data_IF_378762464120
#
_entry.id   IF_378762464120
#
_cell.length_a   1.000
_cell.length_b   1.000
_cell.length_c   1.000
_cell.angle_alpha   90.00
_cell.angle_beta   90.00
_cell.angle_gamma   90.00
#
_symmetry.space_group_name_H-M   'P 1'
#
loop_
_entity.id
_entity.type
_entity.pdbx_description
1 polymer ?
#
# COMPACT_ATOMS: atom_id res chain seq x y z
N UNK A 1 -6.40 -6.12 3.65
CA UNK A 1 -7.88 -5.56 4.12
C UNK A 1 -7.91 -5.37 2.51
N UNK A 2 -9.18 -5.88 2.16
CA UNK A 2 -9.56 -5.89 0.44
C UNK A 2 -11.16 -5.28 1.15
N UNK A 3 -11.79 -4.00 0.00
CA UNK A 3 -13.20 -3.90 -0.14
C UNK A 3 -13.24 -3.35 -1.31
N UNK A 4 -14.74 -3.25 -1.60
CA UNK A 4 -14.97 -2.49 -3.06
C UNK A 4 -15.04 -0.83 -3.43
N UNK A 5 -15.48 -0.19 -4.02
CA UNK A 5 -15.09 1.32 -4.29
C UNK A 5 -16.30 1.42 -3.29
N UNK A 6 -16.06 2.70 -2.50
CA UNK A 6 -17.21 3.04 -1.54
C UNK A 6 -17.38 2.28 -0.48
N UNK A 7 -16.93 1.43 -0.02
CA UNK A 7 -17.16 0.66 1.20
C UNK A 7 -16.14 1.22 2.63
N UNK A 8 -15.41 2.68 2.66
CA UNK A 8 -15.09 3.65 3.67
C UNK A 8 -13.78 3.08 3.74
N UNK A 9 -12.87 1.96 2.67
CA UNK A 9 -11.42 2.14 2.91
C UNK A 9 -10.65 3.33 4.14
N UNK A 10 -10.91 4.12 3.06
CA UNK A 10 -9.75 5.60 3.39
C UNK A 10 -10.35 5.77 4.79
N UNK A 11 -12.20 5.93 5.24
CA UNK A 11 -12.22 6.39 6.32
C UNK A 11 -11.83 5.83 7.51
N UNK A 12 -12.02 4.16 7.08
CA UNK A 12 -10.97 2.81 8.04
C UNK A 12 -9.68 3.15 8.64
N UNK A 13 -8.89 3.50 7.11
CA UNK A 13 -7.62 3.74 7.35
C UNK A 13 -7.33 5.01 8.30
N UNK A 14 -8.55 6.44 7.89
CA UNK A 14 -8.02 7.79 8.97
C UNK A 14 -8.15 7.24 10.12
N UNK A 15 -8.99 6.50 10.86
CA UNK A 15 -9.50 6.04 12.04
C UNK A 15 -8.59 5.18 12.90
N UNK A 16 -7.81 3.96 12.09
CA UNK A 16 -6.66 3.27 12.42
C UNK A 16 -5.48 4.60 12.72
N UNK A 17 -4.85 5.39 11.56
CA UNK A 17 -4.29 6.06 11.89
C UNK A 17 -4.17 7.15 13.02
N UNK A 18 -5.41 7.46 13.74
CA UNK A 18 -6.04 8.02 14.59
C UNK A 18 -5.55 7.48 16.05
N UNK A 19 -6.32 6.22 15.89
CA UNK A 19 -6.11 4.95 17.34
C UNK A 19 -4.67 4.51 17.32
N UNK A 20 -3.61 4.46 16.19
CA UNK A 20 -2.36 4.02 16.40
C UNK A 20 -1.22 5.15 16.88
N UNK A 21 -1.63 6.55 16.76
CA UNK A 21 -1.26 7.91 17.12
C UNK A 21 -1.61 8.06 19.17
N UNK A 22 -3.13 7.79 19.04
CA UNK A 22 -3.44 7.74 20.38
C UNK A 22 -2.81 6.64 21.55
N UNK A 23 -2.09 5.26 20.72
CA UNK A 23 -1.47 4.24 21.37
C UNK A 23 -0.20 4.82 21.91
N UNK A 24 0.37 5.72 20.72
CA UNK A 24 1.78 6.10 20.76
C UNK A 24 2.70 5.23 19.15
N UNK A 25 2.06 4.73 18.83
CA UNK A 25 2.45 3.86 17.50
C UNK A 25 2.51 5.05 16.43
N UNK A 26 3.73 5.08 15.99
CA UNK A 26 3.89 5.67 14.55
C UNK A 26 3.29 4.73 13.61
N UNK A 27 2.06 5.58 12.55
CA UNK A 27 1.88 5.48 11.32
C UNK A 27 2.76 5.71 10.26
N UNK A 28 3.23 5.29 9.44
CA UNK A 28 4.02 5.33 7.98
C UNK A 28 3.17 4.54 6.90
N UNK A 29 2.39 5.93 5.75
CA UNK A 29 1.24 6.18 4.99
C UNK A 29 2.28 5.72 3.38
N UNK A 30 1.52 5.15 2.95
CA UNK A 30 2.36 4.82 1.81
C UNK A 30 1.37 4.65 0.78
N UNK A 31 1.52 4.93 -0.23
CA UNK A 31 0.74 4.31 -1.71
C UNK A 31 1.62 4.25 -2.78
N UNK A 32 0.95 3.89 -3.93
CA UNK A 32 2.00 3.67 -5.00
C UNK A 32 2.20 4.83 -5.82
N UNK A 33 1.00 5.91 -6.15
CA UNK A 33 1.74 6.57 -6.78
C UNK A 33 1.72 8.30 -5.95
N UNK A 34 1.98 9.47 -6.51
CA UNK A 34 2.07 10.83 -6.01
C UNK A 34 0.40 11.08 -5.57
N UNK A 35 -0.52 11.30 -6.49
CA UNK A 35 -1.91 11.41 -6.79
C UNK A 35 -2.26 10.54 -5.23
N UNK A 36 -2.36 8.98 -5.62
CA UNK A 36 -3.12 8.40 -3.79
C UNK A 36 -2.33 8.92 -2.40
N UNK A 37 -0.74 8.87 -2.85
CA UNK A 37 -0.18 9.72 -1.45
C UNK A 37 -0.80 10.92 -0.92
N UNK A 38 -1.19 12.04 -1.87
CA UNK A 38 -1.58 13.34 -1.49
C UNK A 38 -3.28 12.99 -0.82
N UNK A 39 -4.12 12.16 -1.46
CA UNK A 39 -5.08 11.99 -1.07
C UNK A 39 -4.93 10.86 -0.08
N UNK A 40 -4.65 10.03 0.45
CA UNK A 40 -4.23 9.60 1.82
C UNK A 40 -3.94 10.42 2.67
N UNK A 41 -2.95 11.32 2.49
CA UNK A 41 -2.37 12.16 3.75
C UNK A 41 -3.17 12.99 4.14
N UNK A 42 -4.35 13.51 3.10
CA UNK A 42 -5.33 14.69 3.70
C UNK A 42 -6.54 14.05 3.70
N UNK A 43 -7.13 12.73 3.73
CA UNK A 43 -7.99 12.01 5.17
C UNK A 43 -7.41 11.63 5.88
N UNK A 44 -6.40 10.99 6.42
CA UNK A 44 -5.67 10.92 7.19
C UNK A 44 -5.08 11.80 8.25
N UNK A 45 -4.79 13.00 7.41
CA UNK A 45 -4.02 14.11 8.36
C UNK A 45 -2.78 13.92 8.77
N UNK A 46 -2.27 13.10 8.16
CA UNK A 46 -0.91 12.77 8.39
C UNK A 46 0.10 12.70 6.76
N UNK A 47 1.26 12.82 6.84
CA UNK A 47 2.23 12.68 5.78
C UNK A 47 2.15 11.66 4.81
N UNK A 48 1.76 10.79 3.57
CA UNK A 48 1.99 10.41 3.19
C UNK A 48 3.27 10.45 2.14
N UNK A 49 3.76 9.22 1.71
CA UNK A 49 4.60 9.16 0.47
C UNK A 49 4.48 8.09 -0.85
N UNK A 50 5.00 8.22 -1.50
CA UNK A 50 5.07 6.95 -2.88
C UNK A 50 6.14 5.86 -1.68
N UNK A 51 5.63 4.61 -2.42
CA UNK A 51 6.54 3.63 -1.69
C UNK A 51 7.82 3.90 -2.39
N UNK A 52 8.22 3.69 -3.82
CA UNK A 52 9.40 3.79 -4.17
C UNK A 52 9.60 5.12 -3.51
N UNK A 53 9.79 6.43 -3.17
CA UNK A 53 10.35 7.43 -2.40
C UNK A 53 10.70 7.05 -0.94
N UNK A 54 9.71 6.18 -0.12
CA UNK A 54 10.18 5.73 1.09
C UNK A 54 11.47 3.91 0.97
N UNK A 55 11.18 3.72 0.32
CA UNK A 55 12.16 2.16 -0.17
C UNK A 55 12.94 2.50 -0.23
N UNK A 56 13.35 2.91 -1.68
CA UNK A 56 14.18 2.82 -2.40
C UNK A 56 15.64 4.58 -2.08
N UNK A 57 16.49 4.20 -2.40
CA UNK A 57 17.59 4.72 -2.55
C UNK A 57 18.46 5.04 -3.89
N UNK A 58 18.79 5.92 -4.88
CA UNK A 58 19.74 5.79 -5.58
C UNK A 58 21.36 5.57 -5.54
N UNK A 59 21.34 4.81 -5.73
CA UNK A 59 23.10 4.28 -6.24
C UNK A 59 23.60 5.11 -7.30
N UNK A 60 24.82 5.34 -7.36
CA UNK A 60 25.44 5.91 -8.49
C UNK A 60 26.58 4.53 -8.55
N UNK A 61 27.08 3.97 -9.59
CA UNK A 61 28.15 3.47 -9.44
C UNK A 61 29.13 4.29 -10.19
N UNK A 62 30.64 3.71 -10.63
CA UNK A 62 31.39 4.67 -10.99
C UNK A 62 31.48 4.69 -12.80
N UNK A 63 30.47 3.77 -13.35
CA UNK A 63 29.91 3.26 -14.70
C UNK A 63 28.23 4.09 -15.14
N UNK A 64 28.19 5.03 -14.16
CA UNK A 64 27.33 6.04 -14.66
C UNK A 64 25.72 5.83 -14.45
N UNK A 65 25.75 3.70 -14.28
CA UNK A 65 24.39 3.34 -14.30
C UNK A 65 23.72 3.58 -12.53
N UNK A 66 22.82 4.67 -12.86
CA UNK A 66 22.29 4.74 -11.94
C UNK A 66 21.10 3.77 -11.54
N UNK A 67 21.33 2.95 -10.39
CA UNK A 67 20.05 1.56 -9.97
C UNK A 67 19.93 2.15 -8.74
N UNK A 68 18.34 2.20 -8.61
CA UNK A 68 17.87 2.08 -7.37
C UNK A 68 18.13 0.71 -6.16
N UNK A 69 18.62 1.12 -4.93
CA UNK A 69 18.56 -0.22 -4.33
C UNK A 69 17.81 0.21 -2.66
N UNK A 70 17.23 -0.86 -2.29
CA UNK A 70 16.35 -1.02 -0.92
C UNK A 70 17.31 0.19 0.46
N UNK A 71 16.37 1.17 0.64
CA UNK A 71 16.97 1.59 1.61
C UNK A 71 16.99 0.96 3.39
N UNK A 72 17.39 1.10 4.33
CA UNK A 72 17.54 1.30 5.46
C UNK A 72 16.67 1.17 6.01
N UNK A 73 15.58 0.55 6.25
CA UNK A 73 14.43 1.30 7.64
C UNK A 73 15.05 1.50 8.78
N UNK A 74 14.84 2.61 9.16
CA UNK A 74 14.92 2.79 10.82
C UNK A 74 14.01 3.11 11.75
N UNK A 75 12.78 2.54 11.29
CA UNK A 75 12.16 2.52 11.93
C UNK A 75 11.97 1.62 13.19
N UNK A 76 11.17 1.78 14.33
CA UNK A 76 10.84 0.51 15.15
C UNK A 76 9.65 0.98 15.65
N UNK A 77 8.79 -0.42 15.81
CA UNK A 77 7.39 -0.73 15.91
C UNK A 77 6.37 0.03 15.29
N UNK A 78 6.92 0.76 14.03
CA UNK A 78 5.82 1.38 13.35
C UNK A 78 4.45 0.20 12.58
N UNK A 79 3.95 1.39 12.12
CA UNK A 79 2.98 0.26 11.21
C UNK A 79 2.79 1.25 10.03
N UNK A 80 3.01 0.67 9.26
CA UNK A 80 3.44 0.61 7.00
C UNK A 80 1.49 0.51 7.21
N UNK A 81 1.05 1.23 6.78
CA UNK A 81 0.03 1.06 5.47
C UNK A 81 -0.15 1.37 4.34
N UNK A 82 -0.55 0.60 3.55
CA UNK A 82 -0.32 1.13 2.34
C UNK A 82 -1.90 0.97 1.39
N UNK A 83 -2.19 2.31 0.91
CA UNK A 83 -3.55 2.56 0.60
C UNK A 83 -3.21 1.84 -0.77
N UNK A 84 -4.33 1.73 -1.92
CA UNK A 84 -4.20 1.65 -3.34
C UNK A 84 -3.46 0.51 -3.33
N UNK A 85 -3.19 -0.91 -3.00
CA UNK A 85 -2.11 -1.87 -2.85
C UNK A 85 -2.67 -2.46 -3.81
N UNK A 86 -3.75 -2.98 -4.92
CA UNK A 86 -3.87 -3.53 -5.41
C UNK A 86 -3.14 -3.23 -6.91
N UNK A 87 -2.50 -2.17 -6.94
CA UNK A 87 -1.55 -1.69 -7.73
C UNK A 87 0.15 -2.59 -7.89
N UNK A 88 0.25 -3.32 -6.71
CA UNK A 88 1.60 -3.44 -6.29
C UNK A 88 1.63 -5.11 -6.94
N UNK A 89 3.06 -4.90 -8.05
CA UNK A 89 3.45 -6.11 -8.33
C UNK A 89 4.31 -7.10 -7.72
N UNK A 90 3.85 -8.17 -8.12
CA UNK A 90 5.13 -9.08 -7.47
C UNK A 90 5.84 -10.05 -8.47
N UNK A 91 5.79 -9.51 -9.94
CA UNK A 91 6.81 -9.69 -11.39
C UNK A 91 8.43 -9.62 -10.57
N UNK A 92 9.39 -10.64 -10.75
CA UNK A 92 10.75 -9.85 -10.93
C UNK A 92 10.79 -9.80 -12.36
N UNK A 93 11.25 -8.42 -12.57
CA UNK A 93 12.02 -8.16 -14.07
C UNK A 93 13.16 -8.33 -13.80
N UNK A 94 13.82 -8.87 -14.82
CA UNK A 94 15.39 -8.97 -15.15
C UNK A 94 16.09 -7.54 -15.81
N UNK A 95 17.02 -6.91 -15.34
CA UNK A 95 17.26 -5.83 -15.49
C UNK A 95 16.21 -4.43 -14.93
N UNK A 96 15.56 -5.05 -13.69
CA UNK A 96 14.79 -3.67 -13.02
C UNK A 96 15.96 -2.92 -12.65
N UNK A 97 15.23 -1.86 -12.71
CA UNK A 97 16.03 -0.22 -12.52
C UNK A 97 15.75 0.24 -10.86
N UNK A 98 14.50 -0.41 -9.85
CA UNK A 98 14.48 -0.84 -8.57
C UNK A 98 14.62 -2.05 -8.05
N UNK A 99 15.28 -1.92 -7.34
CA UNK A 99 15.20 -2.95 -6.16
C UNK A 99 15.54 -4.70 -7.33
N UNK A 100 14.94 -5.53 -6.87
CA UNK A 100 14.34 -7.22 -6.81
C UNK A 100 13.95 -6.92 -8.33
N UNK A 101 12.84 -5.49 -8.32
CA UNK A 101 11.89 -5.64 -9.32
C UNK A 101 10.63 -6.11 -8.97
N UNK A 102 10.53 -6.85 -7.83
CA UNK A 102 9.10 -7.00 -7.44
C UNK A 102 9.04 -5.88 -6.65
N UNK A 103 8.10 -4.95 -6.65
CA UNK A 103 7.82 -4.07 -5.64
C UNK A 103 6.92 -4.48 -4.00
N UNK A 104 6.20 -5.48 -4.39
CA UNK A 104 5.39 -6.11 -3.11
C UNK A 104 6.95 -6.77 -2.26
N UNK A 105 7.46 -7.72 -2.56
CA UNK A 105 8.46 -7.85 -2.27
C UNK A 105 9.80 -7.17 -1.71
N UNK A 106 9.73 -6.32 -2.13
CA UNK A 106 11.09 -5.30 -1.78
C UNK A 106 10.19 -4.06 -0.48
N UNK A 107 8.91 -3.79 -0.49
CA UNK A 107 8.20 -3.18 0.23
C UNK A 107 8.17 -4.54 2.22
N UNK A 108 8.01 -5.66 1.52
CA UNK A 108 7.83 -6.57 2.99
C UNK A 108 9.21 -6.30 3.27
N UNK A 109 10.54 -6.62 2.23
CA UNK A 109 11.73 -7.28 2.86
C UNK A 109 11.71 -5.39 3.72
N UNK A 110 11.99 -4.34 3.32
CA UNK A 110 11.29 -3.11 3.78
C UNK A 110 11.21 -3.01 5.04
N UNK A 111 10.06 -3.15 5.18
CA UNK A 111 9.48 -3.29 6.43
C UNK A 111 9.81 -4.37 7.22
N UNK A 112 10.36 -5.59 7.05
CA UNK A 112 10.97 -6.28 7.92
C UNK A 112 11.98 -6.13 8.87
N UNK A 113 12.85 -5.29 7.79
CA UNK A 113 14.03 -4.71 8.00
C UNK A 113 14.13 -3.57 9.27
N UNK A 114 12.66 -3.27 9.47
CA UNK A 114 12.34 -2.50 11.10
C UNK A 114 12.42 -3.18 12.08
N UNK A 115 12.75 -3.23 13.17
CA UNK A 115 12.53 -3.80 14.23
C UNK A 115 10.79 -3.61 14.75
N UNK A 116 10.44 -4.72 15.44
CA UNK A 116 8.82 -4.83 15.62
C UNK A 116 7.86 -4.21 14.58
N UNK A 117 8.61 -3.77 13.18
CA UNK A 117 7.30 -2.82 12.54
C UNK A 117 6.26 -3.97 11.80
N UNK A 118 5.16 -3.34 11.28
CA UNK A 118 4.00 -4.28 10.68
C UNK A 118 3.32 -3.59 9.20
N UNK A 119 2.64 -4.36 8.77
CA UNK A 119 2.26 -3.84 7.25
C UNK A 119 1.05 -4.22 7.07
N UNK A 120 0.68 -3.16 6.90
CA UNK A 120 -1.21 -3.37 6.23
C UNK A 120 -1.03 -3.08 4.94
N UNK A 121 -1.80 -3.52 4.24
CA UNK A 121 -2.06 -3.49 3.01
C UNK A 121 -3.75 -3.04 2.71
N UNK A 122 -4.07 -2.37 1.81
CA UNK A 122 -5.31 -1.92 1.89
C UNK A 122 -5.65 -1.77 0.48
N UNK A 123 -6.69 -2.44 -0.08
CA UNK A 123 -7.01 -2.22 -1.31
C UNK A 123 -8.54 -3.03 -2.46
N UNK A 124 -8.67 -2.80 -3.23
CA UNK A 124 -9.79 -3.06 -3.88
C UNK A 124 -9.64 -4.09 -5.18
N UNK A 125 -9.95 -5.23 -4.72
CA UNK A 125 -9.40 -6.47 -5.27
C UNK A 125 -10.39 -6.72 -6.91
N UNK A 126 -11.31 -5.72 -7.25
CA UNK A 126 -12.20 -5.60 -8.07
C UNK A 126 -11.26 -4.30 -9.19
N UNK A 127 -10.55 -3.74 -8.55
CA UNK A 127 -9.89 -2.71 -9.54
C UNK A 127 -8.59 -3.32 -10.47
N UNK A 128 -8.47 -2.60 -11.22
CA UNK A 128 -7.30 -2.77 -12.10
C UNK A 128 -5.93 -3.93 -11.79
N UNK A 129 -5.68 -4.72 -11.53
CA UNK A 129 -4.25 -5.66 -11.28
C UNK A 129 -2.93 -4.79 -12.14
N UNK A 130 -1.59 -5.36 -10.91
CA UNK A 130 -0.42 -4.21 -11.92
C UNK A 130 -0.51 -5.07 -13.08
N UNK A 131 0.23 -3.89 -14.24
CA UNK A 131 0.69 -4.64 -15.35
C UNK A 131 1.50 -5.59 -15.97
N UNK A 132 0.53 -6.45 -16.36
CA UNK A 132 1.26 -8.11 -16.61
C UNK A 132 0.68 -9.00 -15.65
N UNK A 133 -0.33 -8.78 -14.71
CA UNK A 133 -0.84 -10.06 -13.65
C UNK A 133 -2.21 -9.67 -14.35
N UNK A 134 -3.07 -10.96 -14.05
CA UNK A 134 -4.07 -11.42 -13.85
C UNK A 134 -5.24 -10.76 -12.76
N UNK A 135 -4.54 -11.09 -11.66
CA UNK A 135 -4.97 -10.54 -9.95
C UNK A 135 -4.12 -9.66 -9.35
N UNK A 136 -4.36 -9.33 -8.02
CA UNK A 136 -4.02 -8.27 -7.12
C UNK A 136 -3.22 -9.05 -5.82
N UNK A 137 -1.52 -9.12 -6.48
CA UNK A 137 -0.79 -10.25 -5.67
C UNK A 137 -0.96 -9.68 -4.34
N UNK A 138 -1.21 -8.49 -4.05
CA UNK A 138 -0.71 -7.41 -2.52
C UNK A 138 -1.79 -7.34 -1.70
N UNK A 139 -2.97 -8.20 -2.54
CA UNK A 139 -4.45 -8.20 -2.00
C UNK A 139 -5.14 -10.10 -1.51
N UNK A 140 -4.51 -10.71 -2.20
CA UNK A 140 -4.28 -12.39 -2.34
C UNK A 140 -4.06 -13.17 -0.88
N UNK A 141 -4.45 -13.36 -0.11
CA UNK A 141 -3.83 -14.49 0.90
C UNK A 141 -2.81 -15.47 0.60
N UNK A 142 -2.97 -16.16 -0.44
CA UNK A 142 -2.54 -17.03 -0.99
C UNK A 142 -1.06 -16.63 -1.43
N UNK A 143 -1.21 -15.42 -2.26
CA UNK A 143 0.57 -15.20 -2.50
C UNK A 143 1.11 -14.41 -1.09
N UNK A 144 0.36 -13.94 -0.41
CA UNK A 144 1.07 -12.79 0.76
C UNK A 144 1.64 -14.11 1.95
N UNK A 145 0.66 -15.33 1.98
CA UNK A 145 1.20 -16.64 2.85
C UNK A 145 2.92 -17.09 2.56
N UNK A 146 3.21 -16.55 1.09
CA UNK A 146 4.83 -16.68 0.96
C UNK A 146 5.66 -15.56 1.57
N UNK A 147 5.21 -14.65 1.94
CA UNK A 147 6.02 -13.74 3.38
C UNK A 147 5.54 -13.67 4.74
N UNK A 148 5.24 -14.51 5.13
CA UNK A 148 4.70 -15.08 6.66
C UNK A 148 3.44 -15.04 6.88
N UNK A 149 2.78 -14.66 8.41
CA UNK A 149 1.64 -14.74 9.09
C UNK A 149 0.58 -13.42 8.09
N UNK A 150 -0.72 -13.89 7.76
CA UNK A 150 -1.48 -12.82 7.02
C UNK A 150 -2.92 -13.16 7.94
N UNK A 151 -3.02 -11.90 8.44
CA UNK A 151 -4.34 -11.63 8.85
C UNK A 151 -5.14 -11.01 7.68
N UNK A 152 -6.55 -11.65 6.80
CA UNK A 152 -7.35 -10.62 6.08
C UNK A 152 -8.34 -10.95 6.88
N UNK A 153 -9.08 -9.33 6.10
CA UNK A 153 -10.64 -9.09 6.42
C UNK A 153 -10.89 -7.99 4.94
N UNK A 154 -12.25 -8.48 4.98
CA UNK A 154 -13.01 -7.13 3.75
C UNK A 154 -14.18 -6.83 4.23
N UNK A 155 -13.98 -5.67 3.58
CA UNK A 155 -15.80 -4.64 3.37
C UNK A 155 -16.24 -4.78 2.92
N UNK A 156 -17.48 -5.39 2.53
CA UNK A 156 -18.70 -5.35 1.52
C UNK A 156 -19.65 -5.00 1.84
N UNK A 157 -19.32 -4.01 2.55
CA UNK A 157 -20.49 -2.97 2.99
C UNK A 157 -20.66 -2.10 1.92
N UNK A 158 -21.89 -1.78 0.92
CA UNK A 158 -21.45 -0.29 0.40
C UNK A 158 -21.54 1.14 1.00
N UNK A 159 -21.41 2.18 2.14
CA UNK A 159 -21.59 3.08 2.73
C UNK A 159 -21.72 4.18 2.17
N UNK A 160 -21.21 4.38 0.92
CA UNK A 160 -21.26 5.80 0.06
C UNK A 160 -22.75 5.95 -1.10
N UNK A 161 -23.31 5.27 -0.65
CA UNK A 161 -24.79 5.57 -1.81
C UNK A 161 -25.62 5.98 -0.84
N UNK A 162 -25.80 6.43 0.03
CA UNK A 162 -27.08 7.04 0.44
C UNK A 162 -28.51 7.06 -0.56
N UNK A 163 -29.70 6.25 -0.45
CA UNK A 163 -30.64 6.14 -1.47
C UNK A 163 -31.09 7.18 -2.26
N UNK A 164 -30.55 8.26 -1.70
CA UNK A 164 -31.00 9.79 -2.57
C UNK A 164 -30.42 10.13 -2.80
N UNK A 165 -29.16 9.85 -3.44
CA UNK A 165 -28.02 10.35 -4.09
C UNK A 165 -28.43 10.29 -6.04
N UNK A 166 -28.78 11.53 -6.13
CA UNK A 166 -28.69 11.47 -8.00
C UNK A 166 -28.11 11.21 -8.75
N UNK A 167 -27.22 10.24 -8.46
CA UNK A 167 -26.63 9.11 -9.36
C UNK A 167 -27.04 8.16 -9.96
N UNK A 168 -27.76 7.62 -8.72
CA UNK A 168 -28.65 6.26 -9.26
C UNK A 168 -30.22 6.37 -9.83
N UNK A 169 -30.61 8.02 -9.99
CA UNK A 169 -31.63 8.36 -10.55
C UNK A 169 -31.14 8.61 -12.34
N UNK A 170 -30.16 8.98 -12.47
CA UNK A 170 -29.77 9.11 -13.75
C UNK A 170 -29.10 7.68 -14.61
N UNK A 171 -28.89 6.31 -13.72
CA UNK A 171 -28.61 5.07 -14.53
C UNK A 171 -29.46 3.81 -14.42
N UNK A 172 -31.01 4.45 -14.06
CA UNK A 172 -32.27 3.37 -15.09
C UNK A 172 -32.98 4.65 -15.80
#
# INVERSE_FOLDING_TARGET
LNGYAGTGKTTLVAAVVGALKDLGIKPVLLAPTGRAAKVLAQYAGEKALTIHKRIYRQRTNADYESKFSLNLNPERGAVFIVDEASMLSDGASDGALFGSGSLLADLVQYVRNGRGCRLVLVGDSAQLPPVGSDFSPALDPASLSAYGEVVYGTMDEVVRQEASSGILFNAT
#
